data_IF_147616470012
#
_entry.id   IF_147616470012
#
_cell.length_a   1.000
_cell.length_b   1.000
_cell.length_c   1.000
_cell.angle_alpha   90.00
_cell.angle_beta   90.00
_cell.angle_gamma   90.00
#
_symmetry.space_group_name_H-M   'P 1'
#
loop_
_entity.id
_entity.type
_entity.pdbx_description
1 polymer ?
#
# COMPACT_ATOMS: atom_id res chain seq x y z
N UNK A 1 -6.71 1.08 -27.23
CA UNK A 1 -5.02 0.22 -27.07
C UNK A 1 -5.32 -1.33 -25.74
N UNK A 2 -5.59 -1.98 -25.94
CA UNK A 2 -5.52 -3.03 -25.01
C UNK A 2 -4.57 -3.01 -23.75
N UNK A 3 -4.68 -2.76 -22.89
CA UNK A 3 -4.00 -2.73 -21.50
C UNK A 3 -3.65 -4.17 -21.08
N UNK A 4 -2.76 -4.47 -21.28
CA UNK A 4 -2.32 -5.91 -21.35
C UNK A 4 -1.83 -6.07 -19.79
N UNK A 5 -2.46 -5.68 -18.81
CA UNK A 5 -1.66 -5.98 -17.45
C UNK A 5 -1.54 -7.83 -17.02
N UNK A 6 0.27 -7.84 -16.94
CA UNK A 6 0.76 -8.82 -16.51
C UNK A 6 -0.05 -9.10 -15.45
N UNK A 7 -0.65 -11.18 -15.41
CA UNK A 7 -0.73 -11.60 -14.16
C UNK A 7 -0.21 -12.52 -14.13
N UNK A 8 -0.12 -12.29 -12.36
CA UNK A 8 0.79 -13.35 -11.73
C UNK A 8 -0.16 -13.95 -10.83
N UNK A 9 0.00 -15.83 -10.64
CA UNK A 9 -0.29 -16.69 -9.48
C UNK A 9 -0.34 -15.96 -8.06
N UNK A 10 -1.12 -16.12 -7.13
CA UNK A 10 -1.12 -15.85 -6.11
C UNK A 10 0.64 -16.09 -4.93
N UNK A 11 0.73 -17.06 -5.52
CA UNK A 11 2.11 -17.82 -5.50
C UNK A 11 3.35 -16.80 -6.11
N UNK A 12 3.27 -16.03 -7.23
CA UNK A 12 4.25 -15.73 -8.03
C UNK A 12 3.87 -14.09 -6.90
N UNK A 13 3.10 -13.52 -6.95
CA UNK A 13 2.66 -12.47 -7.00
C UNK A 13 3.20 -12.03 -4.94
N UNK A 14 2.94 -12.81 -4.39
CA UNK A 14 3.21 -13.26 -2.76
C UNK A 14 4.53 -13.63 -2.42
N UNK A 15 5.39 -14.14 -3.60
CA UNK A 15 6.93 -14.81 -3.30
C UNK A 15 7.59 -13.18 -3.69
N UNK A 16 6.79 -12.49 -5.04
CA UNK A 16 7.70 -11.36 -5.12
C UNK A 16 7.35 -10.18 -4.11
N UNK A 17 6.64 -9.98 -3.59
CA UNK A 17 6.29 -9.08 -2.24
C UNK A 17 7.21 -9.28 -1.10
N UNK A 18 7.30 -10.69 -0.84
CA UNK A 18 8.31 -11.35 0.07
C UNK A 18 9.62 -10.88 -0.20
N UNK A 19 10.32 -11.52 -1.17
CA UNK A 19 11.75 -11.09 -1.64
C UNK A 19 11.87 -9.61 -1.92
N UNK A 20 10.87 -9.06 -2.10
CA UNK A 20 10.85 -7.47 -1.91
C UNK A 20 11.51 -7.05 -0.73
N UNK A 21 10.53 -7.50 0.39
CA UNK A 21 10.90 -6.74 1.52
C UNK A 21 12.20 -7.33 2.14
N UNK A 22 12.31 -8.91 1.67
CA UNK A 22 13.49 -9.29 2.69
C UNK A 22 14.93 -8.76 1.38
N UNK A 23 15.01 -8.19 0.84
CA UNK A 23 15.83 -7.54 -0.24
C UNK A 23 15.85 -6.14 0.64
N UNK A 24 14.48 -5.54 0.67
CA UNK A 24 14.89 -4.14 1.64
C UNK A 24 15.62 -4.33 3.19
N UNK A 25 15.19 -5.28 3.80
CA UNK A 25 15.57 -5.45 5.13
C UNK A 25 17.49 -5.83 5.10
N UNK A 26 17.62 -6.45 4.01
CA UNK A 26 18.70 -7.07 3.81
C UNK A 26 19.59 -5.37 3.47
N UNK A 27 19.06 -4.76 2.93
CA UNK A 27 19.88 -3.14 2.42
C UNK A 27 19.81 -2.19 3.59
N UNK A 28 19.20 -2.12 4.52
CA UNK A 28 19.27 -1.67 5.74
C UNK A 28 20.71 -1.94 6.38
N UNK A 29 20.74 -3.47 6.42
CA UNK A 29 22.26 -3.63 6.85
C UNK A 29 23.69 -3.71 5.88
N UNK A 30 23.25 -3.98 4.72
CA UNK A 30 24.26 -3.31 3.69
C UNK A 30 24.76 -2.30 3.73
N UNK A 31 24.16 -1.23 3.43
CA UNK A 31 24.27 0.17 3.42
C UNK A 31 25.06 0.58 4.10
N UNK A 32 25.28 0.35 5.61
CA UNK A 32 26.43 1.71 6.49
C UNK A 32 27.84 1.11 5.76
N UNK A 33 27.92 -0.17 5.62
CA UNK A 33 28.57 -0.90 5.69
C UNK A 33 29.28 -0.64 4.29
N UNK A 34 28.75 0.34 3.67
CA UNK A 34 29.27 0.40 1.80
C UNK A 34 29.28 2.43 1.95
N UNK A 35 31.05 2.54 1.93
CA UNK A 35 32.06 3.72 2.45
C UNK A 35 31.76 4.28 1.01
N UNK A 36 31.09 4.30 0.37
CA UNK A 36 30.78 5.04 -1.15
C UNK A 36 29.87 6.27 -1.18
N UNK A 37 30.02 6.93 -1.10
CA UNK A 37 28.74 8.21 -1.43
C UNK A 37 28.62 8.31 -3.22
N UNK A 38 27.45 8.50 -3.83
CA UNK A 38 26.43 7.98 -3.29
C UNK A 38 25.71 6.98 -3.20
N UNK A 39 26.46 6.08 -3.52
CA UNK A 39 25.54 4.43 -3.61
C UNK A 39 24.96 4.23 -2.50
N UNK A 40 25.71 4.05 -1.18
CA UNK A 40 25.34 4.22 0.01
C UNK A 40 23.79 4.28 0.12
N UNK A 41 23.94 6.15 -0.33
CA UNK A 41 22.41 6.83 0.21
C UNK A 41 21.32 6.25 -0.70
N UNK A 42 21.67 5.59 -1.91
CA UNK A 42 20.69 4.93 -2.72
C UNK A 42 20.60 3.41 -2.26
N UNK A 43 21.72 2.83 -1.83
CA UNK A 43 20.82 1.37 -1.24
C UNK A 43 19.88 1.38 -0.03
N UNK A 44 20.09 2.60 0.67
CA UNK A 44 18.68 2.77 1.57
C UNK A 44 17.67 3.50 1.25
N UNK A 45 17.63 4.20 -0.04
CA UNK A 45 16.34 4.34 -0.78
C UNK A 45 15.59 3.63 -1.44
N UNK A 46 16.59 2.63 -2.34
CA UNK A 46 16.06 1.46 -2.88
C UNK A 46 15.47 0.56 -1.49
N UNK A 47 15.97 0.57 -0.41
CA UNK A 47 15.22 -0.18 0.94
C UNK A 47 14.07 0.37 1.32
N UNK A 48 13.69 1.65 1.60
CA UNK A 48 12.82 2.25 1.60
C UNK A 48 11.49 2.15 1.13
N UNK A 49 11.96 2.22 -0.72
CA UNK A 49 10.93 1.94 -1.64
C UNK A 49 10.43 0.37 -1.92
N UNK A 50 11.48 -0.13 -0.96
CA UNK A 50 11.09 -2.18 -1.21
C UNK A 50 9.79 -2.41 -0.11
N UNK A 51 10.38 -1.22 1.07
CA UNK A 51 9.21 -1.66 2.22
C UNK A 51 7.98 -0.88 1.80
N UNK A 52 7.84 0.42 1.35
CA UNK A 52 7.01 1.10 1.18
C UNK A 52 6.34 -0.14 -0.13
N UNK A 53 6.63 0.13 -0.79
CA UNK A 53 6.20 -0.65 -1.85
C UNK A 53 5.61 -2.11 -2.05
N UNK A 54 6.16 -3.38 -1.54
CA UNK A 54 5.79 -4.39 -1.56
C UNK A 54 4.90 -5.01 -0.43
N UNK A 55 5.25 -4.17 0.81
CA UNK A 55 4.49 -4.47 1.81
C UNK A 55 2.83 -3.77 1.80
N UNK A 56 2.37 -3.31 1.13
CA UNK A 56 1.02 -2.79 0.49
C UNK A 56 0.42 -3.85 0.44
N UNK A 57 0.31 -4.53 -1.22
CA UNK A 57 -0.31 -6.00 -1.71
C UNK A 57 -0.18 -6.76 -0.23
N UNK A 58 0.76 -7.25 0.27
CA UNK A 58 1.39 -8.36 0.97
C UNK A 58 0.49 -8.14 1.94
N UNK A 59 0.49 -6.98 2.53
CA UNK A 59 -0.87 -6.95 3.73
C UNK A 59 -1.92 -7.03 3.29
N UNK A 60 -2.75 -6.58 2.83
CA UNK A 60 -3.65 -7.08 1.43
C UNK A 60 -3.92 -8.91 1.89
N UNK A 61 -3.25 -9.06 1.56
CA UNK A 61 -2.84 -10.22 0.90
C UNK A 61 -3.36 -11.08 2.16
N UNK A 62 -2.02 -11.43 3.15
CA UNK A 62 -1.94 -11.55 4.53
C UNK A 62 -3.26 -11.92 5.57
N UNK A 63 -3.40 -10.18 5.67
CA UNK A 63 -4.14 -9.97 6.41
C UNK A 63 -5.56 -10.29 5.83
N UNK A 64 -5.90 -10.48 3.92
CA UNK A 64 -7.01 -10.71 3.92
C UNK A 64 -7.43 -12.25 4.19
N UNK A 65 -6.24 -13.19 3.84
CA UNK A 65 -6.55 -14.49 3.92
C UNK A 65 -6.81 -15.21 5.50
N UNK A 66 -6.37 -14.30 6.61
CA UNK A 66 -6.35 -14.38 7.29
C UNK A 66 -8.03 -14.11 7.87
N UNK A 67 -8.78 -13.08 7.27
CA UNK A 67 -9.93 -12.54 7.58
C UNK A 67 -11.01 -14.09 6.80
N UNK A 68 -10.31 -14.30 5.76
CA UNK A 68 -11.36 -15.31 4.97
C UNK A 68 -11.67 -14.60 3.77
N UNK A 69 -10.75 -13.22 3.46
CA UNK A 69 -11.17 -12.99 1.50
C UNK A 69 -9.92 -13.93 0.93
N UNK A 70 -10.75 -14.20 -0.31
CA UNK A 70 -10.56 -14.79 -1.02
C UNK A 70 -9.90 -13.61 -2.10
N UNK A 71 -8.81 -14.37 -3.16
CA UNK A 71 -8.07 -13.63 -3.77
C UNK A 71 -7.77 -14.14 -4.96
N UNK A 72 -7.69 -13.65 -6.60
CA UNK A 72 -8.10 -14.18 -7.56
C UNK A 72 -6.04 -13.87 -8.13
N UNK A 73 -5.70 -13.29 -8.10
CA UNK A 73 -4.61 -13.34 -8.88
C UNK A 73 -3.56 -11.64 -8.47
N UNK A 74 -2.69 -11.57 -8.15
CA UNK A 74 -1.62 -10.70 -8.54
C UNK A 74 -1.76 -9.92 -10.33
N UNK A 75 -1.78 -8.43 -10.14
CA UNK A 75 -1.58 -7.96 -11.50
C UNK A 75 -0.04 -6.78 -11.41
N UNK A 76 0.42 -6.77 -12.47
CA UNK A 76 1.64 -5.67 -12.47
C UNK A 76 0.82 -5.10 -13.54
N UNK A 77 0.63 -3.28 -13.18
CA UNK A 77 0.00 -2.36 -14.11
C UNK A 77 0.36 -0.82 -13.75
N UNK A 78 -0.64 -0.40 -14.38
CA UNK A 78 0.04 1.44 -14.15
C UNK A 78 -1.03 2.00 -12.99
N UNK A 79 -0.11 3.04 -12.34
CA UNK A 79 -1.41 3.24 -10.68
C UNK A 79 -2.35 4.22 -11.30
N UNK A 80 -3.13 3.59 -10.97
CA UNK A 80 -5.00 4.12 -10.88
C UNK A 80 -4.58 5.94 -10.18
N UNK A 81 -3.53 5.96 -9.66
CA UNK A 81 -3.57 7.51 -9.47
C UNK A 81 -3.37 8.42 -10.86
N UNK A 82 -2.94 8.01 -11.77
CA UNK A 82 -2.99 8.44 -13.59
C UNK A 82 -4.52 9.34 -13.50
N UNK A 83 -5.49 8.25 -12.90
CA UNK A 83 -6.84 9.18 -12.74
C UNK A 83 -6.71 10.56 -12.04
N UNK A 84 -6.43 10.96 -11.55
CA UNK A 84 -6.08 11.60 -10.21
C UNK A 84 -5.71 13.50 -11.52
N UNK A 85 -6.08 14.06 -11.41
CA UNK A 85 -5.28 15.40 -12.76
C UNK A 85 -4.53 15.94 -11.55
N UNK A 86 -3.41 15.56 -10.92
CA UNK A 86 -2.19 15.84 -10.09
C UNK A 86 -1.08 16.24 -11.26
N UNK A 87 -0.68 17.18 -11.25
CA UNK A 87 0.09 17.62 -12.81
C UNK A 87 1.50 17.14 -12.12
N UNK A 88 2.06 17.09 -11.07
CA UNK A 88 3.02 16.72 -10.91
C UNK A 88 3.34 15.14 -10.22
N UNK A 89 2.37 14.71 -9.70
CA UNK A 89 2.04 13.28 -9.33
C UNK A 89 1.70 12.17 -10.38
N UNK A 90 0.95 12.76 -11.31
CA UNK A 90 0.51 11.64 -12.75
C UNK A 90 1.88 11.64 -13.51
N UNK A 91 2.94 12.34 -13.51
CA UNK A 91 4.03 12.16 -14.51
C UNK A 91 4.57 11.07 -13.51
N UNK A 92 4.94 11.19 -11.69
CA UNK A 92 6.31 10.29 -12.02
C UNK A 92 5.86 8.86 -11.72
N UNK A 93 3.86 9.06 -11.44
CA UNK A 93 3.69 7.80 -10.92
C UNK A 93 3.52 6.78 -12.02
N UNK A 94 3.14 7.55 -13.82
CA UNK A 94 3.00 6.49 -14.65
C UNK A 94 4.34 5.91 -15.22
N UNK A 95 5.48 6.23 -14.40
CA UNK A 95 6.77 5.19 -14.87
C UNK A 95 6.93 4.47 -13.80
N UNK A 96 6.11 4.38 -12.25
CA UNK A 96 6.59 3.30 -11.48
C UNK A 96 4.81 2.21 -11.86
N UNK A 97 5.25 0.95 -11.99
CA UNK A 97 5.15 -0.18 -12.16
C UNK A 97 4.05 0.12 -10.79
N UNK A 98 2.29 -0.71 -10.71
CA UNK A 98 1.78 -0.60 -10.10
C UNK A 98 1.55 -1.98 -9.49
N UNK A 99 2.05 -2.77 -8.22
CA UNK A 99 1.84 -3.93 -7.91
C UNK A 99 0.28 -4.10 -7.34
N UNK A 100 -0.29 -4.77 -7.80
CA UNK A 100 -2.18 -4.97 -7.24
C UNK A 100 -2.79 -6.08 -6.79
N UNK A 101 -3.52 -6.44 -6.16
CA UNK A 101 -3.65 -7.80 -6.03
C UNK A 101 -5.74 -7.55 -6.28
N UNK A 102 -6.04 -7.98 -6.89
CA UNK A 102 -7.09 -8.40 -7.40
C UNK A 102 -8.38 -9.69 -6.20
N UNK A 103 -8.91 -9.07 -5.54
CA UNK A 103 -10.31 -9.68 -4.77
C UNK A 103 -10.94 -10.39 -5.54
N UNK A 104 -11.63 -11.53 -5.01
CA UNK A 104 -13.06 -12.52 -5.24
C UNK A 104 -14.21 -11.76 -4.76
N UNK A 105 -14.81 -11.28 -5.72
CA UNK A 105 -15.96 -10.42 -4.99
C UNK A 105 -16.80 -11.39 -4.30
N UNK A 106 -17.25 -12.51 -4.83
CA UNK A 106 -18.19 -13.54 -3.86
C UNK A 106 -17.25 -13.66 -2.70
N UNK A 107 -16.18 -13.49 -2.59
CA UNK A 107 -15.73 -13.76 -1.16
C UNK A 107 -15.91 -12.70 -0.01
N UNK A 108 -16.15 -11.39 -0.79
CA UNK A 108 -16.41 -10.16 0.01
C UNK A 108 -17.96 -9.87 0.49
N UNK A 109 -18.69 -10.72 -0.15
CA UNK A 109 -20.10 -10.74 0.47
C UNK A 109 -20.46 -11.83 1.54
N UNK A 110 -19.38 -12.47 1.55
CA UNK A 110 -19.57 -13.61 2.07
C UNK A 110 -19.28 -13.47 3.73
N UNK A 111 -18.31 -12.14 4.03
CA UNK A 111 -17.60 -12.21 4.95
C UNK A 111 -17.90 -10.83 5.93
N UNK A 112 -17.80 -10.94 7.08
CA UNK A 112 -18.13 -9.95 7.74
C UNK A 112 -17.64 -8.37 7.40
N UNK A 113 -17.98 -7.58 7.70
CA UNK A 113 -17.87 -5.98 7.26
C UNK A 113 -16.69 -5.95 7.92
N UNK A 114 -16.00 -5.88 9.27
CA UNK A 114 -15.33 -5.09 9.87
C UNK A 114 -13.85 -6.08 9.27
N UNK A 115 -14.33 -7.21 8.97
CA UNK A 115 -12.97 -8.67 8.15
C UNK A 115 -12.31 -8.04 7.20
N UNK A 116 -13.64 -7.52 6.52
CA UNK A 116 -13.28 -6.79 5.10
C UNK A 116 -12.88 -5.29 5.19
N UNK A 117 -12.90 -4.41 6.52
CA UNK A 117 -12.35 -3.47 6.89
C UNK A 117 -10.96 -3.63 7.15
N UNK A 118 -10.61 -4.82 8.07
CA UNK A 118 -9.60 -5.22 8.38
C UNK A 118 -8.43 -5.30 7.26
N UNK A 119 -8.99 -5.99 6.26
CA UNK A 119 -8.27 -6.53 5.40
C UNK A 119 -8.00 -4.75 4.56
N UNK A 120 -8.81 -3.86 4.12
CA UNK A 120 -8.38 -2.71 3.40
C UNK A 120 -7.62 -1.71 4.09
N UNK A 121 -7.77 -1.96 5.21
CA UNK A 121 -6.74 -0.87 6.33
C UNK A 121 -5.67 -1.60 6.25
N UNK A 122 -5.01 -2.58 6.15
CA UNK A 122 -3.85 -3.38 6.20
C UNK A 122 -2.71 -3.23 5.10
N UNK A 123 -3.07 -2.67 4.09
CA UNK A 123 -2.22 -1.92 2.80
C UNK A 123 -1.70 -0.53 3.41
N UNK A 124 -2.84 -0.12 3.76
CA UNK A 124 -2.27 1.20 4.18
C UNK A 124 -1.40 1.36 5.16
N UNK A 125 -1.70 1.09 6.42
CA UNK A 125 -1.02 0.79 7.34
C UNK A 125 0.42 0.06 7.68
N UNK A 126 0.54 -0.79 6.39
CA UNK A 126 1.74 -1.21 6.77
C UNK A 126 2.71 -0.56 5.48
N UNK A 127 1.97 -0.15 4.45
CA UNK A 127 3.07 0.76 3.95
C UNK A 127 3.47 2.19 4.40
N UNK A 128 2.63 2.61 5.36
CA UNK A 128 2.94 3.78 6.53
C UNK A 128 4.00 3.26 6.74
N UNK A 129 3.97 2.27 7.81
CA UNK A 129 4.80 2.14 8.84
C UNK A 129 6.04 1.44 8.84
N UNK A 130 6.15 0.42 7.61
CA UNK A 130 7.38 -0.62 7.47
C UNK A 130 8.71 0.52 6.98
N UNK A 131 8.34 1.22 6.22
CA UNK A 131 9.18 2.60 5.78
C UNK A 131 9.92 3.39 6.92
N UNK A 132 9.41 3.70 7.92
CA UNK A 132 9.68 3.59 9.14
C UNK A 132 11.20 3.24 9.81
N UNK A 133 11.57 1.98 9.08
CA UNK A 133 12.63 0.87 9.29
C UNK A 133 13.71 1.56 8.83
N UNK A 134 13.56 2.24 7.75
CA UNK A 134 14.69 3.43 7.19
C UNK A 134 15.37 3.97 7.83
N UNK A 135 14.44 4.98 8.67
CA UNK A 135 14.98 6.49 9.00
C UNK A 135 16.70 5.94 10.01
N UNK A 136 16.35 4.95 10.95
CA UNK A 136 17.89 5.14 12.02
C UNK A 136 18.92 4.89 10.80
N UNK A 137 18.65 4.02 9.90
CA UNK A 137 20.06 3.26 9.08
C UNK A 137 20.40 4.61 8.07
N UNK A 138 19.24 5.51 7.70
CA UNK A 138 19.80 6.16 6.98
C UNK A 138 20.28 7.86 7.81
N UNK A 139 20.19 7.91 8.86
CA UNK A 139 21.17 8.45 9.91
C UNK A 139 22.43 8.24 9.95
N UNK A 140 22.96 6.73 10.13
CA UNK A 140 24.07 6.34 10.33
C UNK A 140 24.64 6.01 8.73
N UNK A 141 23.92 6.14 7.75
CA UNK A 141 24.84 6.56 6.28
C UNK A 141 25.09 8.17 6.18
N UNK A 142 24.34 9.00 6.80
CA UNK A 142 24.47 10.70 7.07
C UNK A 142 23.82 11.24 7.38
N UNK A 143 23.76 12.55 7.80
CA UNK A 143 23.06 13.45 8.25
C UNK A 143 21.73 13.95 7.36
N UNK A 144 22.00 14.14 6.04
CA UNK A 144 21.54 14.59 5.05
C UNK A 144 20.29 13.66 4.56
N UNK A 145 21.36 12.52 4.60
CA UNK A 145 20.35 11.37 3.69
C UNK A 145 19.00 11.06 4.90
N UNK A 146 19.51 10.99 6.29
CA UNK A 146 18.52 11.06 7.14
C UNK A 146 17.49 11.74 7.25
N UNK A 147 18.06 13.43 7.20
CA UNK A 147 16.74 14.22 7.13
C UNK A 147 15.61 13.86 5.46
N UNK A 148 16.84 13.70 4.82
CA UNK A 148 16.01 13.35 3.75
C UNK A 148 14.39 12.21 3.31
N UNK A 149 15.40 11.21 4.24
CA UNK A 149 14.56 10.10 4.95
C UNK A 149 13.58 10.31 5.47
N UNK A 150 13.78 10.83 6.40
CA UNK A 150 12.67 11.28 7.56
C UNK A 150 11.69 12.37 6.53
N UNK A 151 11.65 13.14 6.05
CA UNK A 151 10.79 14.12 5.08
C UNK A 151 10.02 12.94 3.91
N UNK A 152 10.97 12.36 3.36
CA UNK A 152 10.20 11.49 2.58
C UNK A 152 9.10 10.40 3.10
N UNK A 153 9.51 10.12 4.46
CA UNK A 153 8.51 8.68 4.99
C UNK A 153 7.37 10.11 5.91
N UNK A 154 7.76 10.85 6.26
CA UNK A 154 6.33 11.59 6.97
C UNK A 154 5.31 12.14 5.69
N UNK A 155 6.35 12.73 4.46
CA UNK A 155 5.44 12.82 3.01
C UNK A 155 4.91 11.72 2.75
N UNK A 156 4.77 10.23 2.82
CA UNK A 156 4.37 9.35 2.89
C UNK A 156 3.15 8.86 3.48
N UNK A 157 3.21 9.22 4.56
CA UNK A 157 2.42 9.23 5.86
C UNK A 157 0.88 10.29 5.63
N UNK A 158 1.39 11.58 5.19
CA UNK A 158 0.26 11.86 5.33
C UNK A 158 -0.35 12.56 3.31
N UNK A 159 0.63 12.40 2.68
CA UNK A 159 -0.35 11.68 1.47
C UNK A 159 -1.20 10.67 1.58
N UNK A 160 -0.64 9.47 2.66
CA UNK A 160 -1.63 8.01 2.23
C UNK A 160 -2.61 8.53 3.27
N UNK A 161 -2.55 8.88 4.07
CA UNK A 161 -3.92 9.97 5.35
C UNK A 161 -4.44 10.56 4.36
N UNK A 162 -4.05 11.45 3.39
CA UNK A 162 -5.27 12.66 2.62
C UNK A 162 -5.88 11.95 1.89
N UNK A 163 -5.30 11.06 0.79
CA UNK A 163 -5.53 10.36 -0.22
C UNK A 163 -6.44 9.39 -0.02
N UNK A 164 -6.11 8.45 0.74
CA UNK A 164 -6.23 7.32 0.82
C UNK A 164 -7.89 6.96 1.33
N UNK A 165 -8.75 8.00 2.01
CA UNK A 165 -9.88 8.20 2.38
C UNK A 165 -10.76 8.64 1.47
N UNK A 166 -10.33 9.50 0.53
CA UNK A 166 -10.85 9.54 -0.63
C UNK A 166 -10.70 8.99 -1.70
N UNK A 167 -10.00 7.87 -1.83
CA UNK A 167 -9.84 7.19 -3.71
C UNK A 167 -9.20 5.88 -3.13
N UNK A 168 -8.78 5.69 -2.01
CA UNK A 168 -7.33 4.08 -1.69
C UNK A 168 -8.56 3.04 -0.82
N UNK A 169 -7.55 2.65 -0.09
CA UNK A 169 -8.28 2.13 0.66
C UNK A 169 -9.33 2.02 2.19
N UNK A 170 -8.89 3.31 2.56
CA UNK A 170 -9.58 3.93 3.56
C UNK A 170 -10.54 4.25 3.47
N UNK A 171 -11.03 4.36 1.90
CA UNK A 171 -12.47 5.01 1.22
C UNK A 171 -12.62 3.40 1.01
N UNK A 172 -12.78 2.75 0.27
CA UNK A 172 -13.13 1.43 0.36
C UNK A 172 -13.55 0.82 1.47
N UNK A 173 -12.75 0.89 2.88
CA UNK A 173 -13.27 0.61 4.30
C UNK A 173 -14.38 1.21 4.72
N UNK A 174 -14.38 2.52 4.39
CA UNK A 174 -15.52 3.16 4.67
C UNK A 174 -16.34 3.17 4.05
N UNK A 175 -17.01 2.71 3.27
CA UNK A 175 -17.99 2.55 1.95
C UNK A 175 -18.65 1.26 2.55
N UNK A 176 -17.73 0.16 3.03
CA UNK A 176 -18.20 -0.80 3.71
C UNK A 176 -19.03 -0.98 4.43
N UNK A 177 -18.84 0.36 5.57
CA UNK A 177 -19.92 1.17 6.14
C UNK A 177 -21.07 1.57 5.88
N UNK A 178 -21.10 2.27 4.34
CA UNK A 178 -22.08 2.55 4.01
C UNK A 178 -23.38 1.59 3.39
N UNK A 179 -23.11 0.68 3.24
CA UNK A 179 -23.57 -0.63 2.48
C UNK A 179 -24.39 -1.65 3.84
N UNK A 180 -24.20 -1.19 5.02
CA UNK A 180 -24.63 -1.88 6.06
C UNK A 180 -25.58 -1.12 6.82
N UNK A 181 -25.89 0.71 6.54
CA UNK A 181 -27.06 1.32 6.98
C UNK A 181 -28.70 0.69 6.36
N UNK A 182 -29.20 0.12 7.25
CA UNK A 182 -30.34 -0.02 6.61
C UNK A 182 -30.74 1.56 6.76
N UNK A 183 -31.47 1.76 5.24
CA UNK A 183 -32.46 3.27 5.78
C UNK A 183 -33.02 2.95 6.83
N UNK A 184 -32.81 4.63 7.92
CA UNK A 184 -33.35 4.78 8.77
C UNK A 184 -34.25 5.53 8.29
N UNK A 185 -35.76 4.84 7.55
CA UNK A 185 -36.46 5.48 7.19
C UNK A 185 -37.60 5.91 8.72
N UNK A 186 -37.01 7.14 9.48
CA UNK A 186 -38.12 7.71 10.24
C UNK A 186 -39.39 7.38 9.35
N UNK A 187 -40.01 6.95 9.76
CA UNK A 187 -41.48 6.63 9.66
C UNK A 187 -41.71 7.39 11.48
N UNK A 188 -41.70 8.39 11.74
CA UNK A 188 -42.71 9.15 12.43
C UNK A 188 -44.02 9.15 11.94
N UNK A 189 -44.99 8.49 12.96
CA UNK A 189 -46.20 7.82 12.56
C UNK A 189 -46.95 9.74 12.81
N UNK A 190 -47.70 9.40 11.23
CA UNK A 190 -49.04 10.90 11.27
C UNK A 190 -50.21 10.15 11.78
N UNK A 191 -50.10 9.78 13.66
CA UNK A 191 -51.91 9.32 13.85
C UNK A 191 -51.72 10.25 15.53
N UNK A 192 -53.05 10.96 15.21
CA UNK A 192 -53.48 11.62 16.27
C UNK A 192 -53.82 13.19 16.28
#
# INVERSE_FOLDING_TARGET
MSRHFRRLSLAQGASLSVFGLLVGLALLIVAPRVRLFPLNALLVLVAWFCLWFFSHDLAHHIVGRITGVGFRYYFLGRSAITKLDLPIASNLLRLVPVLGLKIDESSLNSISPNRVRAMYVSGALFSMFLPWLVVPTSFAVGLTVGIFLTLLTVANDVFTLYFSPQVGDLHHARMVRSQIQPSITIHSEAEG
#
